data_IF_099571053745
#
_entry.id   IF_099571053745
#
_cell.length_a   1.000
_cell.length_b   1.000
_cell.length_c   1.000
_cell.angle_alpha   90.00
_cell.angle_beta   90.00
_cell.angle_gamma   90.00
#
_symmetry.space_group_name_H-M   'P 1'
#
loop_
_entity.id
_entity.type
_entity.pdbx_description
1 polymer ?
#
# COMPACT_ATOMS: atom_id res chain seq x y z
N UNK A 1 13.03 -6.43 9.73
CA UNK A 1 11.66 -6.41 9.88
C UNK A 1 10.94 -6.82 8.67
N UNK A 2 10.08 -7.80 8.55
CA UNK A 2 9.25 -8.16 7.29
C UNK A 2 7.87 -7.86 7.32
N UNK A 3 7.83 -6.22 7.12
CA UNK A 3 6.34 -6.29 7.48
C UNK A 3 5.16 -6.18 5.90
N UNK A 4 4.60 -6.72 5.84
CA UNK A 4 3.88 -7.13 4.04
C UNK A 4 3.34 -6.16 3.69
N UNK A 5 1.99 -6.00 4.39
CA UNK A 5 0.78 -4.83 4.29
C UNK A 5 0.91 -3.70 4.95
N UNK A 6 1.82 -3.34 6.06
CA UNK A 6 2.40 -2.01 6.32
C UNK A 6 0.92 -1.27 6.82
N UNK A 7 -0.19 -1.74 7.64
CA UNK A 7 -0.90 -1.09 7.86
C UNK A 7 -1.17 0.02 8.69
N UNK A 8 0.06 0.17 9.57
CA UNK A 8 0.24 1.03 10.51
C UNK A 8 0.93 2.91 9.25
N UNK A 9 1.73 2.05 8.25
CA UNK A 9 2.30 2.94 7.35
C UNK A 9 0.48 3.63 6.43
N UNK A 10 -0.40 3.06 6.21
CA UNK A 10 -1.19 3.47 5.57
C UNK A 10 -2.25 4.02 6.36
N UNK A 11 -2.50 4.09 7.56
CA UNK A 11 -2.90 4.73 8.85
C UNK A 11 -2.69 5.90 9.00
N UNK A 12 -1.03 6.05 9.29
CA UNK A 12 -0.55 7.58 8.97
C UNK A 12 -0.75 8.29 7.88
N UNK A 13 -0.81 7.69 6.91
CA UNK A 13 -1.01 8.40 5.44
C UNK A 13 -1.96 8.98 5.52
N UNK A 14 -3.10 7.85 5.66
CA UNK A 14 -4.48 8.22 5.73
C UNK A 14 -5.04 9.44 7.07
N UNK A 15 -4.16 9.29 7.79
CA UNK A 15 -4.10 10.44 8.90
C UNK A 15 -3.53 11.65 8.30
N UNK A 16 -2.94 11.86 7.57
CA UNK A 16 -2.43 13.11 7.29
C UNK A 16 -0.59 13.43 7.56
N UNK A 17 -0.39 11.89 8.11
CA UNK A 17 0.63 11.94 8.80
C UNK A 17 1.71 11.98 8.11
N UNK A 18 3.15 12.44 7.30
CA UNK A 18 3.97 11.67 6.86
C UNK A 18 4.84 10.87 7.29
N UNK A 19 5.37 9.70 6.86
CA UNK A 19 6.13 8.65 7.88
C UNK A 19 7.92 8.44 7.08
N UNK A 20 8.38 7.90 8.40
CA UNK A 20 9.34 7.63 8.10
C UNK A 20 10.13 6.10 8.12
N UNK A 21 10.20 5.32 7.38
CA UNK A 21 10.13 4.11 7.72
C UNK A 21 11.53 3.30 6.75
N UNK A 22 12.23 2.09 7.12
CA UNK A 22 12.79 1.31 6.10
C UNK A 22 13.08 1.68 5.03
N UNK A 23 13.55 1.21 3.96
CA UNK A 23 13.91 1.42 2.12
C UNK A 23 13.57 -0.20 2.42
N UNK A 24 12.79 -1.06 3.35
CA UNK A 24 12.61 -2.88 2.43
C UNK A 24 10.96 -3.13 3.40
N UNK A 25 10.77 -4.05 2.52
CA UNK A 25 9.23 -4.45 2.17
C UNK A 25 7.94 -3.59 2.14
N UNK A 26 6.57 -3.95 2.69
CA UNK A 26 6.19 -3.16 2.48
C UNK A 26 5.69 -1.47 2.42
N UNK A 27 6.30 -0.76 3.10
CA UNK A 27 6.64 1.25 3.16
C UNK A 27 7.31 1.20 1.73
N UNK A 28 7.92 0.67 1.10
CA UNK A 28 8.44 0.98 -0.57
C UNK A 28 7.58 0.95 -1.19
N UNK A 29 5.98 0.19 -0.69
CA UNK A 29 5.27 0.61 -1.90
C UNK A 29 4.48 1.76 -1.53
N UNK A 30 4.48 2.37 -0.58
CA UNK A 30 3.54 3.12 0.08
C UNK A 30 4.24 4.27 0.32
N UNK A 31 5.01 4.44 0.48
CA UNK A 31 6.25 5.50 0.81
C UNK A 31 6.85 6.00 -0.68
N UNK A 32 6.17 7.76 -0.85
CA UNK A 32 7.18 8.20 -1.72
C UNK A 32 7.93 9.13 -1.03
N UNK A 33 9.33 8.88 -1.10
CA UNK A 33 10.30 10.16 -0.54
C UNK A 33 9.93 11.32 -0.86
N UNK A 34 9.84 12.26 0.32
CA UNK A 34 9.83 14.36 -0.64
C UNK A 34 8.27 14.42 -0.96
N UNK A 35 7.72 12.99 -1.05
CA UNK A 35 6.28 13.37 -1.36
C UNK A 35 5.12 13.01 0.12
N UNK A 36 5.24 11.81 0.80
CA UNK A 36 4.18 11.99 1.50
C UNK A 36 4.92 10.82 3.41
N UNK A 37 6.40 11.43 2.97
CA UNK A 37 7.78 10.77 3.76
C UNK A 37 9.13 10.20 3.63
N UNK A 38 10.25 9.92 4.32
CA UNK A 38 11.48 9.10 4.05
C UNK A 38 11.67 8.42 4.20
N UNK A 39 12.60 7.81 3.65
CA UNK A 39 12.96 5.98 3.36
C UNK A 39 14.26 6.39 3.97
N UNK A 40 14.71 5.11 5.00
CA UNK A 40 15.94 5.29 4.91
C UNK A 40 16.81 4.31 4.96
N UNK A 41 17.91 3.78 4.52
CA UNK A 41 18.47 2.51 4.72
C UNK A 41 18.13 1.43 5.64
N UNK A 42 17.89 -0.20 5.67
CA UNK A 42 17.64 -0.92 7.01
C UNK A 42 18.58 -0.90 7.20
N UNK A 43 18.61 -1.07 8.90
CA UNK A 43 19.28 -1.47 9.36
C UNK A 43 21.08 -0.13 10.02
N UNK A 44 20.42 0.59 9.78
CA UNK A 44 20.78 2.38 9.78
C UNK A 44 20.49 3.16 11.00
N UNK A 45 20.38 2.96 12.03
CA UNK A 45 20.34 4.23 12.58
C UNK A 45 20.56 5.77 12.37
N UNK A 46 21.88 5.93 12.27
CA UNK A 46 22.00 7.35 11.48
C UNK A 46 21.25 7.53 10.66
N UNK A 47 20.39 6.74 9.87
CA UNK A 47 19.51 7.52 8.72
C UNK A 47 18.46 8.02 9.31
N UNK A 48 17.82 6.63 10.13
CA UNK A 48 16.42 7.02 10.60
C UNK A 48 16.64 8.00 11.29
N UNK A 49 17.71 8.79 12.26
CA UNK A 49 17.94 10.03 13.02
C UNK A 49 18.01 10.92 12.50
N UNK A 50 18.60 10.76 11.47
CA UNK A 50 18.66 12.27 10.80
C UNK A 50 17.62 12.49 9.79
N UNK A 51 16.63 11.32 9.05
CA UNK A 51 15.44 11.42 8.75
C UNK A 51 14.56 12.29 9.41
N UNK A 52 14.20 11.82 10.94
CA UNK A 52 13.20 12.41 11.75
C UNK A 52 13.75 13.82 12.34
N UNK A 53 14.80 13.81 12.49
CA UNK A 53 15.78 15.36 12.52
C UNK A 53 14.92 16.22 11.51
N UNK A 54 15.23 15.81 10.60
CA UNK A 54 15.21 16.65 9.14
C UNK A 54 13.15 17.11 9.22
N UNK A 55 12.53 16.13 9.28
CA UNK A 55 11.18 16.48 9.84
C UNK A 55 10.34 17.05 11.19
N UNK A 56 11.52 16.93 12.13
CA UNK A 56 11.62 17.75 13.78
C UNK A 56 12.12 19.02 13.26
N UNK A 57 13.14 19.66 12.98
CA UNK A 57 14.07 20.70 12.97
C UNK A 57 12.94 22.00 11.99
N UNK A 58 11.96 21.19 11.10
CA UNK A 58 11.76 22.41 10.37
C UNK A 58 9.84 21.40 10.26
N UNK A 59 9.21 22.72 10.49
CA UNK A 59 7.51 22.31 10.33
C UNK A 59 6.99 22.03 8.72
N UNK A 60 7.77 22.98 7.86
CA UNK A 60 7.37 23.14 6.30
C UNK A 60 7.24 21.77 5.56
N UNK A 61 8.62 21.36 5.52
CA UNK A 61 8.75 19.79 5.03
C UNK A 61 7.40 18.97 5.40
N UNK A 62 6.94 18.77 7.07
CA UNK A 62 6.68 17.85 7.63
C UNK A 62 4.70 18.07 6.95
N UNK A 63 4.50 19.53 6.93
CA UNK A 63 3.24 20.07 6.80
C UNK A 63 2.83 19.37 5.22
N UNK A 64 3.36 19.95 4.55
CA UNK A 64 3.80 19.78 2.79
C UNK A 64 3.21 18.53 2.15
N UNK A 65 4.37 17.43 3.05
CA UNK A 65 4.20 16.07 2.73
C UNK A 65 2.58 15.70 3.97
N UNK A 66 2.80 15.97 4.67
CA UNK A 66 1.24 15.39 5.58
C UNK A 66 -0.22 15.46 4.80
N UNK A 67 -0.05 17.04 3.43
CA UNK A 67 -1.16 17.40 2.99
C UNK A 67 -0.77 16.22 2.01
N UNK A 68 -0.03 16.01 1.48
CA UNK A 68 -0.01 14.85 0.16
C UNK A 68 0.13 13.54 0.77
N UNK A 69 0.05 13.10 1.68
CA UNK A 69 -0.30 12.06 2.13
C UNK A 69 -1.40 11.09 2.25
N UNK A 70 -2.43 11.64 2.26
CA UNK A 70 -3.69 10.63 1.36
C UNK A 70 -3.91 10.07 0.17
N UNK A 71 -3.58 11.11 -0.54
CA UNK A 71 -3.98 10.52 -1.64
C UNK A 71 -3.58 9.37 -2.17
N UNK A 72 -2.53 9.09 -1.90
CA UNK A 72 -1.87 7.27 -2.34
C UNK A 72 -2.17 6.06 -1.94
N UNK A 73 -3.23 6.65 -0.96
CA UNK A 73 -3.79 5.15 0.26
C UNK A 73 -5.30 5.90 -0.11
N UNK A 74 -6.01 6.60 -0.62
CA UNK A 74 -7.04 6.76 -0.80
C UNK A 74 -7.97 5.47 -0.83
N UNK A 75 -7.06 5.10 -1.93
CA UNK A 75 -8.04 3.71 -3.03
C UNK A 75 -7.69 2.64 -2.45
N UNK A 76 -7.27 2.60 -1.17
CA UNK A 76 -6.81 1.34 0.03
C UNK A 76 -7.91 1.27 1.33
N UNK A 77 -8.91 2.08 0.94
CA UNK A 77 -10.22 2.12 1.91
C UNK A 77 -10.87 0.85 1.83
N UNK A 78 -11.77 0.53 2.82
CA UNK A 78 -12.62 -0.94 2.81
C UNK A 78 -13.62 -0.96 1.56
N UNK A 79 -14.13 -0.09 1.76
CA UNK A 79 -15.13 0.39 -0.11
C UNK A 79 -14.53 -0.48 -1.02
N UNK A 80 -13.26 -0.09 -1.41
CA UNK A 80 -12.54 -0.17 -2.35
C UNK A 80 -12.17 -1.58 -2.55
N UNK A 81 -11.17 -1.84 -1.55
CA UNK A 81 -10.99 -3.47 -1.41
C UNK A 81 -12.48 -4.00 -1.40
N UNK A 82 -13.49 -3.81 -0.61
CA UNK A 82 -14.26 -4.95 -0.70
C UNK A 82 -15.02 -4.43 -2.22
N UNK A 83 -14.72 -3.70 -2.92
CA UNK A 83 -15.72 -3.80 -4.37
C UNK A 83 -14.50 -4.54 -5.58
N UNK A 84 -13.56 -4.24 -4.81
CA UNK A 84 -12.23 -5.47 -6.32
C UNK A 84 -12.88 -6.73 -5.46
N UNK A 85 -12.66 -7.21 -4.15
CA UNK A 85 -12.99 -8.26 -3.85
C UNK A 85 -14.41 -9.30 -4.47
N UNK A 86 -15.46 -8.30 -4.53
CA UNK A 86 -17.06 -8.81 -4.85
C UNK A 86 -16.39 -8.72 -6.79
N UNK A 87 -16.07 -7.84 -7.15
CA UNK A 87 -15.70 -7.75 -8.36
C UNK A 87 -15.78 -9.64 -8.99
N UNK A 88 -13.80 -9.58 -8.51
CA UNK A 88 -13.07 -11.07 -8.57
C UNK A 88 -14.27 -12.36 -8.28
N UNK A 89 -15.22 -12.01 -7.23
CA UNK A 89 -16.08 -13.21 -6.81
C UNK A 89 -17.35 -12.90 -8.28
N UNK A 90 -17.28 -11.97 -8.49
CA UNK A 90 -18.49 -12.22 -9.52
C UNK A 90 -17.95 -12.38 -10.58
N UNK A 91 -16.53 -12.45 -10.96
CA UNK A 91 -15.92 -12.85 -12.58
C UNK A 91 -15.52 -14.54 -12.52
N UNK A 92 -15.60 -15.47 -10.94
CA UNK A 92 -15.66 -16.60 -10.95
C UNK A 92 -16.75 -17.43 -10.86
N UNK A 93 -17.90 -16.52 -10.78
CA UNK A 93 -19.14 -16.68 -10.34
C UNK A 93 -20.22 -16.80 -12.03
N UNK A 94 -19.66 -16.12 -12.64
CA UNK A 94 -20.30 -16.04 -14.08
C UNK A 94 -19.12 -17.31 -14.76
N UNK A 95 -20.65 -18.11 -15.03
CA UNK A 95 -20.32 -19.36 -15.93
C UNK A 95 -19.51 -18.95 -17.01
N UNK A 96 -18.44 -19.31 -17.38
CA UNK A 96 -18.26 -19.07 -19.09
C UNK A 96 -19.33 -20.10 -19.51
N UNK A 97 -20.01 -19.26 -20.16
CA UNK A 97 -21.23 -19.95 -20.68
C UNK A 97 -21.03 -20.26 -21.77
N UNK A 98 -20.72 -21.81 -22.15
CA UNK A 98 -20.21 -22.84 -23.22
C UNK A 98 -18.51 -22.75 -23.62
N UNK A 99 -18.31 -23.96 -22.76
CA UNK A 99 -18.01 -25.23 -23.95
C UNK A 99 -17.13 -26.30 -23.26
N UNK A 100 -17.39 -27.30 -23.59
CA UNK A 100 -16.77 -28.27 -23.20
C UNK A 100 -17.42 -29.32 -22.09
N UNK A 101 -18.54 -30.14 -21.82
CA UNK A 101 -18.53 -31.36 -21.28
C UNK A 101 -19.61 -32.63 -22.52
N UNK A 102 -18.87 -31.90 -23.38
CA UNK A 102 -19.72 -33.06 -24.72
C UNK A 102 -18.95 -34.29 -24.93
N UNK A 103 -17.70 -34.32 -24.86
CA UNK A 103 -15.96 -35.39 -24.96
C UNK A 103 -16.25 -36.53 -23.95
N UNK A 104 -16.87 -36.53 -23.01
CA UNK A 104 -17.02 -37.58 -21.89
C UNK A 104 -17.83 -39.37 -22.48
N UNK A 105 -18.71 -38.94 -23.32
CA UNK A 105 -19.67 -39.88 -23.49
C UNK A 105 -19.62 -40.57 -25.11
N UNK A 106 -17.45 -40.95 -25.35
CA UNK A 106 -17.87 -41.82 -27.03
C UNK A 106 -16.44 -42.79 -26.78
N UNK A 107 -16.24 -43.23 -25.79
CA UNK A 107 -15.82 -44.44 -25.99
C UNK A 107 -16.38 -46.30 -24.93
N UNK A 108 -17.06 -46.36 -26.21
CA UNK A 108 -17.39 -47.47 -25.55
C UNK A 108 -16.41 -49.04 -26.71
#
# INVERSE_FOLDING_TARGET
MNETFCQAVQEALASGVPVVAPAAGGPIDLVRPGLNGLLHPPDDPPGLRAAVALLAADASPRARMGLAAREPVAGRAWPAVCAELLAHYRDVLTPASGERAADVIAET
#
